data_IF_458249397336
#
_entry.id   IF_458249397336
#
_cell.length_a   1.000
_cell.length_b   1.000
_cell.length_c   1.000
_cell.angle_alpha   90.00
_cell.angle_beta   90.00
_cell.angle_gamma   90.00
#
_symmetry.space_group_name_H-M   'P 1'
#
loop_
_entity.id
_entity.type
_entity.pdbx_description
1 polymer ?
#
# COMPACT_ATOMS: atom_id res chain seq x y z
N UNK A 1 15.89 -14.39 15.83
CA UNK A 1 14.74 -14.10 15.37
C UNK A 1 14.78 -13.18 14.41
N UNK A 2 14.70 -12.88 12.55
CA UNK A 2 15.09 -11.48 12.06
C UNK A 2 14.29 -11.27 12.53
N UNK A 3 14.68 -9.65 13.08
CA UNK A 3 14.08 -8.06 13.18
C UNK A 3 13.77 -7.48 12.17
N UNK A 4 12.54 -7.71 11.66
CA UNK A 4 11.91 -6.69 10.07
C UNK A 4 11.41 -5.23 10.69
N UNK A 5 10.73 -5.09 11.89
CA UNK A 5 10.18 -3.95 12.20
C UNK A 5 10.62 -3.83 13.68
N UNK A 6 10.47 -2.47 14.13
CA UNK A 6 10.87 -1.90 15.75
C UNK A 6 9.38 -1.08 15.66
N UNK A 7 8.63 -1.44 16.53
CA UNK A 7 7.62 -0.39 17.11
C UNK A 7 8.08 -0.11 18.85
N UNK A 8 8.25 1.77 18.76
CA UNK A 8 8.49 1.90 19.77
C UNK A 8 7.16 3.55 19.76
N UNK A 9 7.21 3.28 21.15
CA UNK A 9 5.93 4.16 21.97
C UNK A 9 6.29 5.07 22.59
N UNK A 10 6.14 5.93 22.29
CA UNK A 10 6.76 7.28 23.32
C UNK A 10 6.00 7.86 24.14
N UNK A 11 4.63 7.49 24.41
CA UNK A 11 4.17 7.90 25.03
C UNK A 11 3.75 6.78 26.81
N UNK A 12 2.85 7.57 27.01
CA UNK A 12 2.66 6.51 28.60
C UNK A 12 1.25 6.22 28.41
N UNK A 13 0.73 4.87 28.39
CA UNK A 13 -0.10 4.34 28.14
C UNK A 13 -0.20 3.19 29.69
N UNK A 14 -1.66 3.48 30.17
CA UNK A 14 -2.19 3.08 31.66
C UNK A 14 -1.71 1.17 30.99
N UNK A 15 -1.11 0.39 31.50
CA UNK A 15 -0.93 -0.99 31.39
C UNK A 15 -1.81 -1.74 31.19
N UNK A 16 -3.14 -1.59 32.13
CA UNK A 16 -4.38 -2.24 32.40
C UNK A 16 -5.36 -1.87 31.76
N UNK A 17 -4.99 -0.61 30.74
CA UNK A 17 -6.08 -0.49 29.54
C UNK A 17 -5.47 -1.31 28.54
N UNK A 18 -3.98 -1.13 28.04
CA UNK A 18 -3.63 -1.95 26.96
C UNK A 18 -3.84 -3.65 27.46
N UNK A 19 -3.58 -3.78 28.74
CA UNK A 19 -3.74 -5.23 28.95
C UNK A 19 -5.35 -5.75 28.46
N UNK A 20 -6.52 -4.78 29.33
CA UNK A 20 -7.78 -5.12 28.68
C UNK A 20 -8.10 -4.92 27.31
N UNK A 21 -7.25 -4.44 26.58
CA UNK A 21 -8.08 -4.27 24.69
C UNK A 21 -6.89 -5.30 24.03
N UNK A 22 -5.97 -6.07 24.88
CA UNK A 22 -5.25 -7.14 24.35
C UNK A 22 -5.99 -8.20 24.50
N UNK A 23 -6.13 -8.68 25.44
CA UNK A 23 -7.57 -9.76 26.23
C UNK A 23 -8.45 -10.06 24.43
N UNK A 24 -8.94 -8.55 23.87
CA UNK A 24 -10.45 -8.90 23.40
C UNK A 24 -9.33 -9.30 21.84
N UNK A 25 -8.57 -8.93 21.79
CA UNK A 25 -7.68 -8.50 20.55
C UNK A 25 -7.17 -10.27 20.53
N UNK A 26 -7.25 -10.88 21.31
CA UNK A 26 -6.81 -12.41 21.18
C UNK A 26 -7.88 -12.97 20.93
N UNK A 27 -8.95 -12.91 21.26
CA UNK A 27 -10.30 -13.12 20.75
C UNK A 27 -10.46 -13.43 19.63
N UNK A 28 -10.41 -11.98 18.99
CA UNK A 28 -10.51 -12.16 17.58
C UNK A 28 -9.58 -12.50 16.43
N UNK A 29 -8.10 -12.44 17.34
CA UNK A 29 -6.96 -13.70 16.48
C UNK A 29 -7.48 -14.54 16.53
N UNK A 30 -7.80 -15.62 17.58
CA UNK A 30 -8.76 -16.97 17.79
C UNK A 30 -9.96 -17.27 16.31
N UNK A 31 -10.75 -16.33 16.57
CA UNK A 31 -11.75 -16.03 16.02
C UNK A 31 -11.42 -16.00 14.26
N UNK A 32 -10.69 -15.14 13.76
CA UNK A 32 -10.57 -15.06 12.54
C UNK A 32 -9.22 -15.96 11.82
N UNK A 33 -8.34 -16.97 12.94
CA UNK A 33 -7.72 -18.14 12.26
C UNK A 33 -8.26 -19.25 12.61
N UNK A 34 -9.40 -18.90 12.73
CA UNK A 34 -10.47 -20.33 13.07
C UNK A 34 -11.54 -20.25 12.34
N UNK A 35 -11.80 -19.11 11.64
CA UNK A 35 -13.35 -18.82 10.86
C UNK A 35 -12.95 -19.23 9.49
N UNK A 36 -13.86 -20.58 8.82
CA UNK A 36 -13.39 -20.65 7.38
C UNK A 36 -13.41 -19.51 6.72
N UNK A 37 -12.33 -19.46 5.64
CA UNK A 37 -12.77 -18.41 4.54
C UNK A 37 -14.31 -18.89 3.72
N UNK A 38 -15.19 -17.95 3.85
CA UNK A 38 -16.02 -17.46 2.34
C UNK A 38 -16.60 -16.66 2.00
N UNK A 39 -17.13 -16.86 0.98
CA UNK A 39 -17.97 -15.01 0.58
C UNK A 39 -18.55 -14.13 1.44
N UNK A 40 -18.40 -14.85 3.08
CA UNK A 40 -18.78 -13.51 4.06
C UNK A 40 -17.51 -13.42 4.78
N UNK A 41 -17.16 -14.18 4.67
CA UNK A 41 -15.69 -13.99 5.29
C UNK A 41 -14.44 -14.33 4.55
N UNK A 42 -13.89 -12.78 4.45
CA UNK A 42 -12.69 -12.83 3.30
C UNK A 42 -11.28 -12.82 4.06
N UNK A 43 -11.24 -13.84 4.81
CA UNK A 43 -10.18 -14.04 5.47
C UNK A 43 -8.65 -15.02 4.83
N UNK A 44 -9.41 -14.97 3.32
CA UNK A 44 -8.19 -15.43 2.82
C UNK A 44 -6.40 -15.60 2.58
N UNK A 45 -6.49 -13.73 2.95
CA UNK A 45 -5.56 -13.03 2.88
C UNK A 45 -4.81 -13.70 3.57
N UNK A 46 -4.87 -13.86 4.62
CA UNK A 46 -4.18 -14.59 5.57
C UNK A 46 -2.80 -15.47 5.57
N UNK A 47 -3.22 -16.46 4.92
CA UNK A 47 -2.52 -17.61 4.39
C UNK A 47 -1.49 -17.49 2.85
N UNK A 48 -2.33 -16.43 2.50
CA UNK A 48 -1.70 -16.10 1.07
C UNK A 48 -0.63 -16.30 0.48
N UNK A 49 0.32 -15.84 1.54
CA UNK A 49 2.15 -15.78 1.71
C UNK A 49 2.24 -17.03 2.10
N UNK A 50 1.50 -17.90 3.20
CA UNK A 50 2.03 -18.88 3.56
C UNK A 50 1.83 -19.92 2.80
N UNK A 51 0.91 -19.86 1.93
CA UNK A 51 0.76 -20.89 0.94
C UNK A 51 1.69 -20.84 -0.06
N UNK A 52 1.97 -22.55 -0.90
CA UNK A 52 3.38 -22.43 -1.85
C UNK A 52 2.45 -21.78 -2.95
N UNK A 53 2.91 -20.40 -3.53
CA UNK A 53 3.08 -19.81 -4.60
C UNK A 53 2.68 -21.25 -5.97
N UNK A 54 1.55 -20.79 -6.42
CA UNK A 54 1.39 -21.86 -7.49
C UNK A 54 2.33 -21.65 -8.87
N UNK A 55 2.87 -22.46 -8.54
CA UNK A 55 4.07 -22.56 -9.74
C UNK A 55 3.99 -22.36 -11.30
N UNK A 56 2.45 -22.81 -11.59
CA UNK A 56 2.18 -22.68 -12.74
C UNK A 56 1.85 -21.42 -13.26
N UNK A 57 1.52 -20.55 -12.53
CA UNK A 57 0.59 -19.16 -12.38
C UNK A 57 2.49 -18.23 -12.22
N UNK A 58 3.49 -18.68 -11.57
CA UNK A 58 4.81 -18.20 -11.33
C UNK A 58 5.44 -18.21 -13.04
N UNK A 59 4.99 -19.17 -13.28
CA UNK A 59 5.84 -19.92 -14.79
C UNK A 59 5.32 -19.19 -15.93
N UNK A 60 4.37 -19.06 -15.42
CA UNK A 60 3.32 -18.19 -16.95
C UNK A 60 3.27 -16.95 -16.65
N UNK A 61 3.98 -15.91 -15.68
CA UNK A 61 4.03 -14.84 -15.02
C UNK A 61 5.71 -14.58 -15.41
N UNK A 62 6.27 -15.27 -15.56
CA UNK A 62 7.71 -15.42 -15.80
C UNK A 62 8.15 -15.50 -17.36
N UNK A 63 7.40 -16.65 -18.06
CA UNK A 63 7.13 -16.76 -19.83
C UNK A 63 6.93 -15.17 -19.97
N UNK A 64 5.94 -14.57 -19.81
CA UNK A 64 5.30 -13.01 -20.30
C UNK A 64 6.71 -12.35 -19.72
N UNK A 65 7.36 -12.27 -18.87
CA UNK A 65 8.43 -10.78 -18.76
C UNK A 65 9.56 -11.14 -19.43
N UNK A 66 9.76 -12.78 -19.74
CA UNK A 66 10.60 -12.94 -20.21
C UNK A 66 10.81 -12.71 -22.14
N UNK A 67 9.55 -13.36 -22.36
CA UNK A 67 8.95 -12.89 -23.66
C UNK A 67 9.14 -10.89 -23.91
N UNK A 68 8.69 -10.15 -23.04
CA UNK A 68 8.20 -8.39 -23.40
C UNK A 68 9.96 -8.49 -23.34
N UNK A 69 10.64 -8.96 -22.19
CA UNK A 69 12.21 -8.69 -22.22
C UNK A 69 12.81 -8.65 -23.38
N UNK A 70 12.88 -9.90 -24.11
CA UNK A 70 12.72 -10.48 -25.70
C UNK A 70 13.15 -9.40 -26.49
N UNK A 71 11.70 -8.73 -26.87
CA UNK A 71 11.09 -7.71 -27.56
C UNK A 71 11.82 -6.86 -27.52
N UNK A 72 12.17 -6.37 -26.72
CA UNK A 72 12.77 -4.83 -25.84
C UNK A 72 12.21 -3.96 -25.23
N UNK A 73 11.14 -4.26 -24.90
CA UNK A 73 9.81 -3.85 -23.86
C UNK A 73 10.39 -3.16 -23.33
N UNK A 74 10.29 -1.58 -23.25
CA UNK A 74 11.31 -1.08 -22.20
C UNK A 74 10.43 -0.44 -20.92
N UNK A 75 9.00 -0.08 -21.13
CA UNK A 75 8.07 0.14 -20.56
C UNK A 75 6.64 -0.85 -20.36
N UNK A 76 6.40 -1.25 -19.08
CA UNK A 76 5.08 -1.62 -18.75
C UNK A 76 3.97 -0.64 -18.22
N UNK A 77 3.23 -0.36 -18.82
CA UNK A 77 2.10 0.47 -18.53
C UNK A 77 1.09 0.00 -17.31
N UNK A 78 1.13 0.01 -15.90
CA UNK A 78 0.11 -0.14 -14.82
C UNK A 78 -0.78 0.87 -15.06
N UNK A 79 -1.79 -0.21 -15.48
CA UNK A 79 -3.13 0.52 -15.37
C UNK A 79 -4.32 0.30 -14.16
N UNK A 80 -4.82 0.90 -13.21
CA UNK A 80 -5.30 0.79 -12.61
C UNK A 80 -5.83 2.03 -11.36
N UNK A 81 -6.80 1.58 -10.74
CA UNK A 81 -7.51 2.55 -9.44
C UNK A 81 -7.39 2.03 -7.93
N UNK A 82 -6.98 3.18 -7.13
CA UNK A 82 -6.96 2.82 -5.65
C UNK A 82 -5.94 1.92 -5.52
N UNK A 83 -6.39 0.36 -4.68
CA UNK A 83 -5.75 -0.18 -4.23
C UNK A 83 -4.95 -1.00 -5.25
N UNK A 84 -5.65 -1.28 -6.12
CA UNK A 84 -4.56 -1.65 -7.58
C UNK A 84 -3.40 -1.22 -7.82
N UNK A 85 -3.73 0.10 -7.65
CA UNK A 85 -2.62 0.85 -8.09
C UNK A 85 -1.64 1.23 -7.25
N UNK A 86 -2.18 1.49 -6.12
CA UNK A 86 -1.15 2.45 -4.82
C UNK A 86 -0.59 1.41 -4.57
N UNK A 87 -1.23 0.54 -4.06
CA UNK A 87 -0.29 -0.74 -3.07
C UNK A 87 1.12 -1.60 -4.09
N UNK A 88 0.99 -1.33 -5.28
CA UNK A 88 1.77 -1.71 -6.19
C UNK A 88 3.02 -0.82 -6.36
N UNK A 89 2.17 0.64 -6.48
CA UNK A 89 3.43 1.94 -6.46
C UNK A 89 3.82 2.31 -5.44
N UNK A 90 3.23 2.34 -4.11
CA UNK A 90 4.06 2.57 -3.00
C UNK A 90 4.71 1.52 -2.69
N UNK A 91 4.83 0.04 -2.58
CA UNK A 91 6.49 -0.76 -2.67
C UNK A 91 7.18 -0.62 -3.93
N UNK A 92 7.09 -0.19 -5.07
CA UNK A 92 7.82 0.04 -6.64
C UNK A 92 8.76 1.45 -5.65
N UNK A 93 8.01 2.36 -5.00
CA UNK A 93 8.41 3.70 -5.07
C UNK A 93 9.42 3.81 -3.62
N UNK A 94 9.32 2.65 -2.79
CA UNK A 94 10.14 2.70 -1.68
C UNK A 94 11.53 1.88 -1.92
N UNK A 95 11.70 1.09 -3.06
CA UNK A 95 12.60 0.30 -3.57
C UNK A 95 13.45 0.99 -4.09
N UNK A 96 14.80 1.04 -3.59
CA UNK A 96 15.82 1.51 -4.23
C UNK A 96 16.15 1.65 -5.52
N UNK A 97 15.93 2.86 -6.80
CA UNK A 97 16.44 2.54 -8.07
C UNK A 97 17.95 2.23 -8.43
N UNK A 98 18.87 2.81 -7.29
CA UNK A 98 20.78 2.52 -7.46
C UNK A 98 20.99 1.02 -7.64
N UNK A 99 20.03 0.01 -6.82
CA UNK A 99 20.55 -1.43 -6.99
C UNK A 99 19.91 -2.04 -7.90
N UNK A 100 18.89 -1.69 -8.60
CA UNK A 100 18.16 -2.33 -9.47
C UNK A 100 18.66 -1.47 -10.72
N UNK A 101 19.31 -1.79 -12.03
CA UNK A 101 19.33 -1.15 -13.33
C UNK A 101 17.66 -2.01 -13.96
N UNK A 102 16.35 -1.40 -13.22
CA UNK A 102 15.16 -1.96 -13.93
C UNK A 102 15.59 -1.71 -15.29
N UNK A 103 15.32 -3.15 -15.65
CA UNK A 103 15.51 -3.31 -17.37
C UNK A 103 13.91 -2.77 -17.80
N UNK A 104 13.03 -3.41 -17.58
CA UNK A 104 11.74 -2.70 -17.64
C UNK A 104 11.30 -1.77 -16.26
N UNK A 105 10.74 -0.47 -17.28
CA UNK A 105 10.28 0.12 -16.22
C UNK A 105 8.68 0.69 -16.12
N UNK A 106 8.09 0.74 -14.85
CA UNK A 106 6.47 0.55 -14.77
C UNK A 106 6.36 2.36 -14.77
N UNK A 107 5.13 2.61 -15.15
CA UNK A 107 4.44 3.73 -15.50
C UNK A 107 2.99 3.36 -15.16
N UNK A 108 2.90 4.32 -14.14
CA UNK A 108 1.70 3.49 -13.22
C UNK A 108 0.59 4.84 -14.10
N UNK A 109 -0.72 4.64 -14.07
CA UNK A 109 -1.74 5.29 -14.77
C UNK A 109 -3.03 5.12 -14.48
N UNK A 110 -4.08 5.79 -14.60
CA UNK A 110 -5.43 5.37 -14.18
C UNK A 110 -6.30 5.86 -12.99
N UNK A 111 -4.98 6.27 -12.49
CA UNK A 111 -5.29 7.37 -10.83
C UNK A 111 -6.07 8.64 -11.18
N UNK A 112 -5.80 9.35 -11.95
CA UNK A 112 -6.91 10.28 -12.24
C UNK A 112 -7.48 10.33 -13.78
N UNK A 113 -8.70 10.99 -14.14
CA UNK A 113 -9.27 11.05 -15.26
C UNK A 113 -9.21 12.26 -15.60
N UNK A 114 -8.02 13.15 -16.01
CA UNK A 114 -8.43 14.57 -16.77
C UNK A 114 -7.44 13.94 -18.40
N UNK A 115 -8.37 15.04 -19.50
CA UNK A 115 -7.60 14.97 -20.62
C UNK A 115 -6.14 15.33 -20.42
N UNK A 116 -5.80 16.28 -19.55
CA UNK A 116 -4.70 16.77 -20.20
C UNK A 116 -3.83 15.93 -19.56
N UNK A 117 -4.17 15.40 -17.85
CA UNK A 117 -2.99 14.05 -17.37
C UNK A 117 -3.36 12.83 -18.60
N UNK A 118 -4.20 12.25 -19.24
CA UNK A 118 -4.08 11.02 -19.86
C UNK A 118 -3.28 11.74 -21.41
N UNK A 119 -3.21 12.80 -21.87
CA UNK A 119 -2.40 13.54 -22.78
C UNK A 119 -0.72 13.95 -22.12
N UNK A 120 -0.10 13.77 -20.71
CA UNK A 120 1.07 13.84 -20.44
C UNK A 120 1.54 12.97 -19.82
N UNK A 121 0.97 11.71 -19.88
CA UNK A 121 0.98 10.73 -19.28
C UNK A 121 1.90 9.87 -20.97
N UNK A 122 0.69 10.12 -22.22
CA UNK A 122 1.18 9.60 -23.41
C UNK A 122 2.28 10.43 -24.06
N UNK A 123 2.77 11.64 -23.62
CA UNK A 123 3.87 12.17 -24.25
C UNK A 123 4.96 11.82 -22.81
N UNK A 124 4.62 11.51 -22.02
CA UNK A 124 6.15 10.41 -21.47
C UNK A 124 6.01 9.77 -21.97
N UNK A 125 4.90 8.68 -22.02
CA UNK A 125 5.82 7.53 -22.54
C UNK A 125 6.72 7.52 -24.07
N UNK A 126 6.28 8.51 -25.06
CA UNK A 126 6.95 8.93 -25.82
C UNK A 126 7.23 8.08 -27.06
N UNK A 127 8.29 7.55 -27.75
CA UNK A 127 8.00 6.35 -28.43
C UNK A 127 8.64 5.07 -28.49
N UNK A 128 8.59 5.23 -26.99
CA UNK A 128 9.32 3.81 -26.25
C UNK A 128 8.26 2.68 -26.68
N UNK A 129 9.14 1.14 -26.58
CA UNK A 129 8.29 -0.13 -26.84
C UNK A 129 7.69 0.18 -25.31
N UNK A 130 6.56 -0.64 -25.29
CA UNK A 130 5.62 -0.60 -23.91
C UNK A 130 5.23 -2.05 -24.31
N UNK A 131 4.60 -2.67 -23.01
CA UNK A 131 3.25 -2.84 -22.87
C UNK A 131 2.57 -2.94 -22.40
N UNK A 132 1.55 -3.44 -21.79
CA UNK A 132 0.41 -3.09 -20.84
C UNK A 132 -0.38 -4.20 -19.83
N UNK A 133 -0.21 -3.78 -18.87
CA UNK A 133 -1.00 -4.85 -17.56
C UNK A 133 -2.32 -3.84 -16.99
N UNK A 134 -3.33 -4.41 -17.26
CA UNK A 134 -4.54 -3.95 -16.82
C UNK A 134 -5.31 -4.28 -15.68
N UNK A 135 -5.54 -3.96 -14.49
CA UNK A 135 -6.02 -4.36 -12.84
C UNK A 135 -7.34 -3.52 -13.07
N UNK A 136 -8.00 -4.76 -12.31
CA UNK A 136 -9.09 -4.16 -12.09
C UNK A 136 -9.81 -5.41 -11.50
N UNK A 137 -10.42 -5.52 -10.26
CA UNK A 137 -11.21 -6.95 -9.87
C UNK A 137 -12.36 -6.85 -10.60
N UNK A 138 -13.10 -5.19 -10.36
CA UNK A 138 -14.64 -5.56 -10.74
C UNK A 138 -14.95 -5.24 -12.06
N UNK A 139 -13.98 -5.44 -13.12
CA UNK A 139 -13.79 -5.26 -14.60
C UNK A 139 -14.99 -3.82 -14.72
N UNK A 140 -15.23 -2.96 -14.26
CA UNK A 140 -16.45 -1.96 -14.05
C UNK A 140 -16.10 -0.65 -14.36
N UNK A 141 -14.31 -0.66 -13.36
CA UNK A 141 -14.46 0.75 -13.07
C UNK A 141 -14.33 1.68 -14.56
N UNK A 142 -14.81 2.89 -14.82
CA UNK A 142 -14.98 3.85 -15.95
C UNK A 142 -13.58 3.95 -15.91
N UNK A 143 -12.32 4.29 -15.37
CA UNK A 143 -11.20 5.03 -15.05
C UNK A 143 -10.48 4.39 -15.63
N UNK A 144 -9.89 3.19 -15.60
CA UNK A 144 -8.93 2.39 -16.28
C UNK A 144 -9.79 2.08 -17.08
N UNK A 145 -10.69 2.16 -17.73
CA UNK A 145 -11.14 1.90 -18.91
C UNK A 145 -10.95 2.63 -20.00
N UNK A 146 -11.21 3.98 -19.70
CA UNK A 146 -10.92 5.12 -20.91
C UNK A 146 -9.45 5.37 -20.89
N UNK A 147 -8.50 5.31 -20.18
CA UNK A 147 -7.30 5.05 -20.00
C UNK A 147 -6.58 4.12 -21.03
N UNK A 148 -7.12 2.73 -20.25
CA UNK A 148 -6.38 1.57 -21.24
C UNK A 148 -6.84 1.51 -22.99
N UNK A 149 -8.81 2.09 -23.17
CA UNK A 149 -8.80 2.47 -24.70
C UNK A 149 -7.53 3.03 -25.41
N UNK A 150 -7.21 4.43 -24.88
CA UNK A 150 -5.84 5.63 -25.61
C UNK A 150 -4.93 4.59 -25.68
N UNK A 151 -4.44 3.85 -24.56
CA UNK A 151 -3.00 3.73 -24.24
C UNK A 151 -3.13 2.00 -25.46
N UNK A 152 -3.74 1.61 -25.47
CA UNK A 152 -4.18 0.28 -26.39
C UNK A 152 -4.44 1.02 -27.86
N UNK A 153 -4.93 1.71 -28.16
CA UNK A 153 -5.19 2.43 -29.85
C UNK A 153 -3.51 2.61 -29.84
N UNK A 154 -2.59 3.31 -29.29
CA UNK A 154 -1.14 3.66 -29.26
C UNK A 154 -0.41 2.61 -29.09
N UNK A 155 -0.78 1.60 -28.39
CA UNK A 155 0.26 0.20 -28.53
C UNK A 155 -0.31 -0.53 -29.77
N UNK A 156 -1.69 -0.46 -30.63
CA UNK A 156 -2.11 -0.58 -31.87
C UNK A 156 -1.03 -0.37 -32.89
N UNK A 157 -0.77 1.13 -33.00
CA UNK A 157 -0.41 1.82 -33.80
C UNK A 157 1.08 1.66 -33.86
N UNK A 158 1.75 1.14 -32.83
CA UNK A 158 3.15 0.85 -32.81
C UNK A 158 3.64 -0.60 -33.45
N UNK A 159 2.55 -1.60 -33.39
CA UNK A 159 3.00 -3.08 -33.16
C UNK A 159 2.00 -3.54 -34.46
N UNK A 160 0.58 -3.10 -34.40
CA UNK A 160 -0.31 -3.97 -35.58
C UNK A 160 -1.23 -3.87 -34.45
N UNK A 161 -2.55 -4.38 -34.86
CA UNK A 161 -3.90 -4.59 -33.97
C UNK A 161 -3.66 -6.21 -33.43
N UNK A 162 -3.09 -6.84 -34.40
CA UNK A 162 -2.93 -8.30 -34.16
C UNK A 162 -1.70 -8.80 -33.50
N UNK A 163 -0.77 -7.89 -33.13
CA UNK A 163 0.57 -8.42 -32.53
C UNK A 163 0.02 -7.55 -31.06
N UNK A 164 -0.64 -6.39 -31.09
CA UNK A 164 -1.08 -5.98 -30.25
C UNK A 164 -1.42 -7.02 -28.55
N UNK A 165 -1.97 -7.71 -28.65
CA UNK A 165 -2.37 -8.99 -27.91
C UNK A 165 -1.23 -9.67 -26.99
N UNK A 166 -0.27 -9.61 -27.94
CA UNK A 166 0.95 -10.06 -27.00
C UNK A 166 1.72 -9.33 -25.84
N UNK A 167 1.26 -8.01 -25.96
CA UNK A 167 1.96 -7.13 -24.64
C UNK A 167 0.73 -6.62 -24.22
N UNK A 168 -0.34 -7.29 -23.74
CA UNK A 168 -1.72 -6.40 -22.94
C UNK A 168 -2.10 -7.95 -22.12
N UNK A 169 -1.98 -8.14 -20.65
CA UNK A 169 -1.93 -8.76 -19.95
C UNK A 169 -3.50 -7.94 -18.77
N UNK A 170 -4.47 -9.20 -18.75
CA UNK A 170 -5.65 -8.20 -18.03
C UNK A 170 -5.13 -8.95 -16.69
N UNK A 171 -5.59 -8.27 -15.16
CA UNK A 171 -5.70 -8.64 -14.36
C UNK A 171 -6.90 -8.66 -13.34
N UNK A 172 -7.93 -9.23 -13.83
CA UNK A 172 -9.16 -8.96 -13.06
C UNK A 172 -9.95 -10.37 -12.64
N UNK A 173 -11.21 -10.11 -11.98
CA UNK A 173 -12.19 -11.24 -11.11
C UNK A 173 -11.79 -12.56 -12.42
N UNK A 174 -12.41 -13.87 -11.65
CA UNK A 174 -11.86 -15.28 -11.97
C UNK A 174 -13.33 -15.55 -12.62
N UNK A 175 -14.59 -14.80 -12.70
CA UNK A 175 -15.34 -15.74 -12.93
C UNK A 175 -16.19 -14.22 -14.12
N UNK A 176 -16.32 -13.02 -13.14
CA UNK A 176 -17.45 -11.49 -14.31
C UNK A 176 -16.66 -10.60 -14.41
N UNK A 177 -17.07 -9.71 -15.09
CA UNK A 177 -16.67 -8.88 -15.59
C UNK A 177 -16.04 -8.31 -17.01
N UNK A 178 -16.49 -6.79 -17.52
CA UNK A 178 -16.48 -6.87 -18.84
C UNK A 178 -15.15 -7.03 -19.37
N UNK A 179 -13.73 -6.49 -18.29
CA UNK A 179 -12.75 -6.75 -18.49
C UNK A 179 -12.54 -8.46 -18.95
N UNK A 180 -12.76 -9.09 -18.45
CA UNK A 180 -12.62 -10.54 -18.52
C UNK A 180 -13.04 -10.98 -19.89
N UNK A 181 -14.55 -10.59 -20.36
CA UNK A 181 -15.67 -10.92 -21.55
C UNK A 181 -14.62 -10.26 -22.59
N UNK A 182 -13.92 -8.73 -22.48
CA UNK A 182 -12.61 -8.37 -23.28
C UNK A 182 -11.94 -9.14 -23.58
N UNK A 183 -11.00 -9.55 -22.55
CA UNK A 183 -9.92 -10.04 -22.77
C UNK A 183 -10.43 -11.59 -23.41
N UNK A 184 -11.19 -12.33 -23.41
CA UNK A 184 -11.85 -13.31 -24.07
C UNK A 184 -11.89 -13.02 -25.53
N UNK A 185 -12.62 -11.93 -26.01
CA UNK A 185 -12.71 -11.63 -26.96
C UNK A 185 -11.79 -11.29 -27.71
N UNK A 186 -10.69 -10.60 -27.52
CA UNK A 186 -9.53 -10.41 -28.05
C UNK A 186 -8.50 -11.10 -27.77
N UNK A 187 -8.78 -12.13 -27.50
CA UNK A 187 -7.45 -13.00 -26.99
C UNK A 187 -6.27 -13.01 -25.94
N UNK A 188 -6.38 -12.00 -25.10
CA UNK A 188 -5.49 -11.21 -24.17
C UNK A 188 -5.34 -12.36 -23.05
N UNK A 189 -3.72 -12.02 -22.60
CA UNK A 189 -3.58 -13.23 -21.18
C UNK A 189 -4.18 -12.62 -19.78
N UNK A 190 -5.03 -12.99 -19.61
CA UNK A 190 -5.62 -13.05 -18.15
C UNK A 190 -4.70 -13.52 -16.60
N UNK A 191 -4.96 -12.93 -15.90
CA UNK A 191 -4.24 -13.20 -14.33
C UNK A 191 -5.18 -12.96 -13.28
N UNK A 192 -5.77 -14.18 -12.80
CA UNK A 192 -7.03 -13.82 -12.04
C UNK A 192 -6.66 -13.48 -10.81
N UNK A 193 -7.33 -12.92 -10.01
CA UNK A 193 -7.45 -12.62 -8.54
C UNK A 193 -8.56 -12.89 -7.84
N UNK A 194 -8.49 -13.92 -6.89
CA UNK A 194 -9.21 -14.86 -5.89
C UNK A 194 -10.33 -13.78 -5.80
N UNK A 195 -12.19 -14.48 -5.64
CA UNK A 195 -13.10 -13.90 -5.77
C UNK A 195 -12.95 -13.70 -4.09
N UNK A 196 -12.64 -14.76 -3.31
CA UNK A 196 -12.05 -14.97 -1.59
C UNK A 196 -11.72 -13.30 -1.09
N UNK A 197 -11.11 -12.51 -2.24
CA UNK A 197 -10.10 -11.13 -1.73
C UNK A 197 -11.11 -10.03 -1.80
N UNK A 198 -10.98 -8.86 -1.14
CA UNK A 198 -10.93 -7.43 -1.27
C UNK A 198 -9.75 -6.69 -2.66
N UNK A 199 -10.01 -5.97 -2.97
CA UNK A 199 -8.97 -5.38 -3.82
C UNK A 199 -7.74 -4.44 -2.82
N UNK A 200 -8.27 -4.39 -1.53
CA UNK A 200 -7.16 -3.47 -0.64
C UNK A 200 -6.29 -4.82 0.26
N UNK A 201 -6.89 -5.89 -0.09
CA UNK A 201 -5.93 -7.49 0.54
C UNK A 201 -5.23 -8.33 -0.25
N UNK A 202 -5.10 -7.42 -1.62
CA UNK A 202 -4.62 -8.56 -3.24
C UNK A 202 -3.11 -8.03 -3.69
N UNK A 203 -2.77 -8.07 -2.14
CA UNK A 203 -0.92 -7.11 -2.37
C UNK A 203 -0.60 -8.10 -2.72
N UNK A 204 -1.16 -9.80 -2.02
CA UNK A 204 0.03 -11.37 -2.44
C UNK A 204 -0.69 -11.56 -3.36
N UNK A 205 -1.08 -10.98 -3.98
CA UNK A 205 -1.72 -11.34 -5.52
C UNK A 205 -0.94 -11.30 -7.11
N UNK A 206 -1.16 -11.55 -8.45
CA UNK A 206 -1.14 -11.48 -9.45
C UNK A 206 -1.01 -9.54 -9.29
N UNK A 207 -1.73 -8.84 -8.84
CA UNK A 207 -2.04 -7.71 -9.07
C UNK A 207 -0.37 -6.97 -8.56
N UNK A 208 -0.16 -7.28 -7.67
CA UNK A 208 1.76 -6.74 -7.47
C UNK A 208 2.62 -7.41 -7.92
N UNK A 209 2.51 -9.07 -7.58
CA UNK A 209 3.66 -9.91 -8.01
C UNK A 209 3.78 -9.62 -9.89
N UNK A 210 2.30 -9.36 -10.07
CA UNK A 210 3.31 -9.64 -11.62
C UNK A 210 4.35 -8.05 -12.27
N UNK A 211 3.67 -7.16 -11.41
CA UNK A 211 4.35 -5.75 -11.54
C UNK A 211 6.10 -5.47 -11.17
N UNK A 212 5.68 -6.12 -9.90
CA UNK A 212 6.86 -6.38 -9.25
C UNK A 212 8.06 -7.58 -9.69
N UNK A 213 7.38 -8.46 -10.68
CA UNK A 213 8.32 -9.47 -11.42
C UNK A 213 9.13 -8.38 -12.54
N UNK A 214 7.81 -7.61 -13.29
CA UNK A 214 8.42 -7.24 -14.47
C UNK A 214 9.05 -5.98 -14.34
N UNK A 215 9.35 -5.31 -13.40
CA UNK A 215 10.96 -4.59 -12.92
C UNK A 215 11.59 -5.60 -12.51
N UNK A 216 11.54 -6.65 -12.38
CA UNK A 216 12.92 -7.84 -12.19
C UNK A 216 13.34 -8.10 -10.73
N UNK A 217 12.38 -8.00 -9.73
CA UNK A 217 12.38 -7.80 -8.44
C UNK A 217 11.87 -9.84 -8.20
N UNK A 218 12.42 -9.98 -7.01
CA UNK A 218 12.04 -11.59 -6.79
C UNK A 218 10.91 -11.46 -5.50
N UNK A 219 9.97 -12.18 -6.65
CA UNK A 219 8.44 -12.13 -5.75
C UNK A 219 8.78 -13.02 -4.65
N UNK A 220 9.58 -13.93 -4.43
CA UNK A 220 9.45 -14.84 -3.41
C UNK A 220 10.12 -14.41 -2.12
N UNK A 221 11.03 -12.99 -2.30
CA UNK A 221 11.81 -12.23 -1.03
C UNK A 221 10.68 -11.47 -0.64
N UNK A 222 9.59 -11.17 -1.51
CA UNK A 222 8.44 -10.48 -0.55
C UNK A 222 7.40 -11.22 -0.03
N UNK A 223 7.22 -12.52 -0.64
CA UNK A 223 6.79 -13.75 0.00
C UNK A 223 6.86 -14.02 1.65
N UNK A 224 8.23 -14.60 1.47
CA UNK A 224 8.81 -14.57 2.96
C UNK A 224 8.57 -13.65 3.80
N UNK A 225 8.68 -12.37 3.60
CA UNK A 225 8.25 -11.38 5.11
C UNK A 225 7.04 -11.67 5.45
N UNK A 226 6.30 -11.60 4.32
CA UNK A 226 4.85 -11.93 4.47
C UNK A 226 4.70 -13.33 5.37
N UNK A 227 5.39 -14.43 4.89
CA UNK A 227 5.49 -15.26 5.66
C UNK A 227 5.55 -15.64 6.90
N UNK A 228 6.96 -14.42 7.43
CA UNK A 228 7.15 -14.29 8.48
C UNK A 228 6.29 -14.01 9.55
N UNK A 229 5.86 -12.28 9.12
CA UNK A 229 4.51 -11.74 9.82
C UNK A 229 3.43 -12.73 10.26
N UNK A 230 2.79 -13.69 9.01
CA UNK A 230 1.63 -14.00 9.53
C UNK A 230 2.25 -15.34 10.40
N UNK A 231 3.16 -15.80 10.66
CA UNK A 231 3.85 -16.52 11.62
C UNK A 231 3.92 -16.59 12.75
N UNK A 232 4.42 -15.19 12.84
CA UNK A 232 4.68 -14.57 14.37
C UNK A 232 3.21 -14.30 15.01
N UNK A 233 2.43 -13.72 14.04
CA UNK A 233 1.14 -13.15 14.20
C UNK A 233 0.63 -14.61 15.08
N UNK A 234 0.80 -15.62 14.28
CA UNK A 234 0.19 -17.01 14.79
C UNK A 234 0.23 -17.34 16.08
N UNK A 235 2.00 -17.36 16.18
CA UNK A 235 2.90 -18.30 17.49
C UNK A 235 3.01 -17.12 18.97
N UNK A 236 2.38 -15.45 18.52
CA UNK A 236 2.83 -15.21 19.45
C UNK A 236 1.81 -14.73 20.13
N UNK A 237 1.97 -14.61 21.03
CA UNK A 237 0.32 -14.10 22.42
C UNK A 237 0.73 -12.55 23.10
N UNK A 238 -0.30 -11.84 23.67
CA UNK A 238 0.00 -10.86 24.37
C UNK A 238 0.77 -10.05 24.13
N UNK A 239 1.46 -9.46 25.35
CA UNK A 239 2.58 -8.47 24.67
C UNK A 239 4.00 -8.76 23.96
N UNK A 240 3.81 -10.20 23.98
CA UNK A 240 4.79 -10.62 22.81
C UNK A 240 4.69 -10.86 21.46
N UNK A 241 3.49 -10.13 21.32
CA UNK A 241 2.83 -10.05 19.67
C UNK A 241 2.64 -8.61 19.14
N UNK A 242 3.74 -8.48 18.49
CA UNK A 242 3.79 -7.27 18.27
C UNK A 242 2.96 -6.52 17.49
N UNK A 243 2.00 -7.19 16.94
CA UNK A 243 0.88 -6.68 16.21
C UNK A 243 -0.17 -6.03 16.76
N UNK A 244 -0.96 -6.90 17.97
CA UNK A 244 -1.71 -6.84 18.84
C UNK A 244 -1.28 -5.69 20.06
N UNK A 245 0.29 -5.58 19.79
CA UNK A 245 0.75 -4.71 20.82
C UNK A 245 0.60 -2.83 20.42
N UNK A 246 0.78 -2.93 18.71
CA UNK A 246 0.55 -1.98 18.20
C UNK A 246 -1.03 -1.65 18.13
N UNK A 247 -1.48 -2.30 17.79
CA UNK A 247 -3.18 -2.34 17.95
C UNK A 247 -4.21 -1.94 19.19
N UNK A 248 -3.17 -2.32 20.41
CA UNK A 248 -3.73 -1.79 21.99
C UNK A 248 -3.51 -0.89 22.08
N UNK A 249 -2.41 -0.37 21.96
CA UNK A 249 -1.27 1.06 22.13
C UNK A 249 -2.51 1.98 21.56
N UNK A 250 -2.47 1.56 20.30
CA UNK A 250 -3.31 2.27 18.90
C UNK A 250 -4.97 2.59 19.68
N UNK A 251 -5.45 1.19 19.60
CA UNK A 251 -6.97 1.28 20.16
C UNK A 251 -7.07 2.33 21.70
N UNK A 252 -6.16 2.48 22.84
CA UNK A 252 -6.68 3.33 24.19
C UNK A 252 -6.29 4.79 23.74
N UNK A 253 -5.38 4.90 23.04
CA UNK A 253 -5.41 5.84 22.34
C UNK A 253 -6.43 6.91 21.51
N UNK A 254 -6.93 5.81 20.53
CA UNK A 254 -8.87 5.88 20.11
C UNK A 254 -9.67 6.87 21.00
N UNK A 255 -9.49 6.44 22.36
CA UNK A 255 -10.56 6.87 23.21
C UNK A 255 -10.44 8.25 23.72
N UNK A 256 -9.20 8.74 23.32
CA UNK A 256 -9.19 10.71 23.86
C UNK A 256 -8.71 11.10 22.24
N UNK A 257 -8.33 10.69 21.40
CA UNK A 257 -7.30 10.91 19.55
C UNK A 257 -8.39 10.64 19.08
N UNK A 258 -8.82 11.27 17.82
CA UNK A 258 -10.21 11.06 16.99
C UNK A 258 -9.33 10.65 15.33
N UNK A 259 -8.54 11.34 15.26
CA UNK A 259 -7.38 11.67 14.29
C UNK A 259 -6.38 10.67 14.07
N UNK A 260 -5.88 10.34 13.43
CA UNK A 260 -4.50 8.93 13.19
C UNK A 260 -3.69 9.78 12.01
N UNK A 261 -2.27 10.12 12.51
CA UNK A 261 -1.77 10.52 11.30
C UNK A 261 -0.31 9.81 11.06
N UNK A 262 -0.34 9.31 10.03
CA UNK A 262 0.53 8.41 9.39
C UNK A 262 1.74 9.66 9.03
N UNK A 263 2.96 9.65 9.09
CA UNK A 263 4.00 10.29 8.65
C UNK A 263 5.44 9.51 7.98
N UNK A 264 6.17 10.14 7.12
CA UNK A 264 7.38 9.72 6.74
C UNK A 264 8.27 11.27 6.68
N UNK A 265 9.75 10.82 6.40
CA UNK A 265 10.46 11.77 6.31
C UNK A 265 11.15 12.20 4.57
N UNK A 266 10.78 11.21 4.25
CA UNK A 266 11.45 11.20 2.90
C UNK A 266 10.28 10.84 1.61
N UNK A 267 10.47 11.53 0.59
CA UNK A 267 9.15 11.88 -0.36
C UNK A 267 9.04 10.12 -1.03
N UNK A 268 10.02 9.40 -1.37
CA UNK A 268 9.82 8.16 -1.70
C UNK A 268 8.66 7.48 -1.08
N UNK A 269 8.36 7.99 0.64
CA UNK A 269 6.87 7.37 1.29
C UNK A 269 5.71 7.42 0.82
N UNK A 270 5.74 8.71 -0.06
CA UNK A 270 4.59 9.41 -0.28
C UNK A 270 3.23 8.54 -0.78
N UNK A 271 3.23 7.53 -1.27
CA UNK A 271 2.82 6.68 -1.85
C UNK A 271 2.07 5.34 -0.89
N UNK A 272 3.09 5.44 -0.26
CA UNK A 272 2.61 4.41 0.55
C UNK A 272 1.73 4.45 1.62
N UNK A 273 2.48 5.64 2.32
CA UNK A 273 1.04 6.77 3.45
C UNK A 273 -0.04 6.49 2.63
N UNK A 274 -0.08 7.02 1.46
CA UNK A 274 -1.66 7.22 1.02
C UNK A 274 -1.95 5.79 0.71
N UNK A 275 -1.10 4.77 0.64
CA UNK A 275 -1.92 3.64 0.52
C UNK A 275 -2.31 3.22 2.32
N UNK A 276 -1.29 3.32 3.15
CA UNK A 276 -1.29 3.22 4.86
C UNK A 276 -3.39 3.67 4.47
N UNK A 277 -3.65 4.89 4.21
CA UNK A 277 -4.84 5.59 5.10
C UNK A 277 -5.77 5.41 4.56
N UNK A 278 -5.85 4.43 2.90
CA UNK A 278 -6.68 3.69 2.01
C UNK A 278 -6.96 2.95 2.78
N UNK A 279 -5.67 1.79 3.19
CA UNK A 279 -6.58 0.25 4.19
C UNK A 279 -6.90 0.98 5.39
N UNK A 280 -6.61 1.91 5.97
CA UNK A 280 -7.03 1.96 7.71
C UNK A 280 -8.94 2.48 7.09
N UNK A 281 -8.65 3.39 6.32
CA UNK A 281 -10.07 4.24 6.15
C UNK A 281 -10.84 3.24 5.29
N UNK A 282 -10.59 2.48 4.30
CA UNK A 282 -11.93 1.35 3.60
C UNK A 282 -12.30 0.06 4.79
N UNK A 283 -11.37 -0.09 5.58
CA UNK A 283 -11.21 -1.37 6.41
C UNK A 283 -11.92 -1.42 7.87
N UNK A 284 -11.63 0.11 8.62
CA UNK A 284 -12.37 0.29 9.77
C UNK A 284 -12.94 1.60 9.80
N UNK A 285 -13.41 2.77 8.58
CA UNK A 285 -13.94 3.34 8.73
C UNK A 285 -15.46 3.53 8.56
N UNK A 286 -16.17 3.35 9.00
CA UNK A 286 -17.02 3.03 8.67
C UNK A 286 -18.47 2.76 10.07
N UNK A 287 -19.85 3.88 9.80
CA UNK A 287 -21.38 3.63 10.88
C UNK A 287 -20.82 4.72 11.50
N UNK A 288 -19.76 5.76 11.25
CA UNK A 288 -19.50 6.26 12.52
C UNK A 288 -17.97 6.07 13.75
N UNK A 289 -17.84 4.90 13.02
CA UNK A 289 -16.92 3.78 13.62
C UNK A 289 -15.27 4.13 12.60
N UNK A 290 -14.23 4.09 13.58
CA UNK A 290 -12.90 4.17 13.46
C UNK A 290 -12.13 5.51 13.52
N UNK A 291 -10.71 5.29 13.23
CA UNK A 291 -10.10 7.16 13.69
C UNK A 291 -10.30 7.32 12.00
N UNK A 292 -10.03 8.76 12.41
CA UNK A 292 -9.76 9.48 10.76
C UNK A 292 -8.08 9.53 10.44
N UNK A 293 -7.94 8.68 9.40
CA UNK A 293 -6.43 8.59 9.18
C UNK A 293 -6.17 9.72 7.85
N UNK A 294 -5.37 9.94 7.88
CA UNK A 294 -4.34 11.09 7.48
C UNK A 294 -3.03 11.36 7.31
N UNK A 295 -2.23 11.75 6.10
CA UNK A 295 -0.92 11.57 6.23
C UNK A 295 -0.42 13.07 5.67
N UNK A 296 1.32 13.02 6.16
CA UNK A 296 2.48 14.20 5.40
C UNK A 296 3.33 13.40 5.75
N UNK A 297 4.39 14.32 4.63
CA UNK A 297 5.54 14.35 4.80
C UNK A 297 6.43 15.27 5.71
N UNK A 298 7.32 15.36 6.62
CA UNK A 298 7.33 15.88 7.78
C UNK A 298 8.46 17.10 7.08
N UNK A 299 9.15 16.47 6.20
CA UNK A 299 10.09 17.52 5.84
C UNK A 299 9.36 18.37 4.89
N UNK A 300 8.57 18.34 3.97
CA UNK A 300 7.72 19.66 3.35
C UNK A 300 6.87 20.39 4.46
N UNK A 301 6.57 19.92 5.61
CA UNK A 301 5.44 20.48 5.93
C UNK A 301 5.95 20.78 8.10
N UNK A 302 6.84 20.53 7.87
CA UNK A 302 7.78 20.82 9.50
C UNK A 302 7.05 21.87 9.93
N UNK A 303 6.74 23.16 9.66
CA UNK A 303 6.43 24.57 10.00
C UNK A 303 5.05 24.28 10.11
N UNK A 304 4.22 23.77 8.86
CA UNK A 304 3.13 23.39 8.80
C UNK A 304 2.35 22.32 9.73
N UNK A 305 2.64 21.26 10.45
CA UNK A 305 2.60 20.07 10.95
C UNK A 305 2.44 21.17 12.26
N UNK A 306 3.88 21.62 12.84
CA UNK A 306 3.69 22.55 14.08
C UNK A 306 2.91 23.25 14.29
N UNK A 307 2.54 24.06 13.56
CA UNK A 307 1.41 25.35 13.27
C UNK A 307 0.11 24.33 13.54
N UNK A 308 -0.57 23.51 12.59
CA UNK A 308 -1.38 23.09 12.29
C UNK A 308 -1.78 22.26 13.33
N UNK A 309 -1.28 21.55 13.91
CA UNK A 309 -1.29 20.24 14.62
C UNK A 309 -1.24 21.30 16.17
N UNK A 310 -0.20 21.98 16.28
CA UNK A 310 -0.35 22.72 17.60
C UNK A 310 -1.21 23.93 17.77
N UNK A 311 -1.97 24.48 16.60
CA UNK A 311 -3.00 25.67 16.79
C UNK A 311 -4.33 25.16 16.49
N UNK A 312 -4.46 24.71 15.37
CA UNK A 312 -6.12 24.64 14.95
C UNK A 312 -6.62 23.32 15.44
N UNK A 313 -6.06 22.03 15.96
CA UNK A 313 -6.55 21.07 16.30
C UNK A 313 -7.23 21.70 17.57
N UNK A 314 -7.17 22.57 18.04
CA UNK A 314 -7.74 23.24 19.37
C UNK A 314 -8.51 24.39 19.39
N UNK A 315 -8.31 24.89 17.51
CA UNK A 315 -9.77 25.79 17.45
C UNK A 315 -10.57 25.44 16.68
N UNK A 316 -10.86 23.96 16.35
CA UNK A 316 -12.12 23.27 15.58
C UNK A 316 -12.49 22.51 16.59
N UNK A 317 -13.26 22.85 17.26
CA UNK A 317 -13.54 22.30 18.89
C UNK A 317 -12.68 21.58 19.77
N UNK A 318 -13.11 21.95 21.15
CA UNK A 318 -11.95 21.81 22.35
C UNK A 318 -11.91 20.13 22.79
N UNK A 319 -11.96 19.10 21.74
CA UNK A 319 -12.23 17.76 21.71
C UNK A 319 -11.80 17.18 20.79
N UNK A 320 -10.44 17.60 19.64
CA UNK A 320 -9.99 16.99 18.73
C UNK A 320 -8.64 16.49 19.66
N UNK A 321 -7.76 15.43 19.26
CA UNK A 321 -6.31 15.22 19.35
C UNK A 321 -6.01 14.45 18.51
N UNK A 322 -4.49 14.64 18.20
CA UNK A 322 -4.13 13.55 16.72
C UNK A 322 -2.94 12.50 17.95
N UNK A 323 -3.10 11.44 16.85
CA UNK A 323 -1.66 10.43 17.32
C UNK A 323 -1.17 9.99 16.08
N UNK A 324 0.28 9.88 16.36
CA UNK A 324 1.28 10.46 15.52
C UNK A 324 1.73 9.31 15.02
N UNK A 325 1.61 8.40 14.01
CA UNK A 325 2.44 7.00 13.18
C UNK A 325 3.93 7.85 12.80
N UNK A 326 4.97 7.42 13.14
CA UNK A 326 5.86 7.96 12.04
C UNK A 326 6.75 6.56 11.55
N UNK A 327 6.75 6.59 10.38
CA UNK A 327 7.26 5.33 9.59
C UNK A 327 8.65 6.44 9.44
N UNK A 328 9.99 5.45 9.59
CA UNK A 328 11.51 5.63 9.23
C UNK A 328 12.23 4.70 8.77
N UNK A 329 12.98 4.66 7.70
CA UNK A 329 14.05 3.85 7.37
C UNK A 329 15.44 4.49 7.09
N UNK A 330 16.44 4.00 7.21
CA UNK A 330 17.89 4.65 6.92
C UNK A 330 18.50 3.39 6.20
N UNK A 331 19.05 4.45 4.66
CA UNK A 331 20.11 4.11 4.13
C UNK A 331 21.79 4.10 4.86
N UNK A 332 22.38 3.13 4.86
CA UNK A 332 23.89 3.60 5.37
C UNK A 332 24.61 3.97 4.92
N UNK A 333 24.44 4.75 3.75
CA UNK A 333 25.81 4.54 2.38
C UNK A 333 26.03 6.33 1.77
N UNK A 334 25.62 6.91 2.45
CA UNK A 334 25.55 8.25 2.22
C UNK A 334 26.11 9.63 2.63
N UNK A 335 27.31 9.63 3.23
CA UNK A 335 27.49 10.73 3.81
C UNK A 335 28.35 11.53 2.90
N UNK A 336 27.76 12.49 2.70
CA UNK A 336 28.29 13.48 2.30
C UNK A 336 28.77 14.77 3.19
N UNK A 337 30.16 15.05 3.42
CA UNK A 337 31.00 16.09 4.06
C UNK A 337 30.67 17.46 3.97
N UNK A 338 30.01 17.97 2.67
CA UNK A 338 29.84 19.27 2.34
C UNK A 338 28.50 20.38 2.34
N UNK A 339 27.74 20.30 3.58
CA UNK A 339 26.72 20.58 4.02
C UNK A 339 27.13 22.33 5.00
N UNK A 340 27.26 23.31 4.08
CA UNK A 340 27.08 24.37 5.29
C UNK A 340 25.57 24.92 5.70
N UNK A 341 25.68 25.16 7.02
CA UNK A 341 24.38 25.89 7.45
C UNK A 341 25.18 26.54 8.71
N UNK A 342 25.64 28.02 8.49
CA UNK A 342 26.31 28.84 9.48
C UNK A 342 27.58 28.85 9.24
N UNK A 343 27.83 30.00 8.41
CA UNK A 343 29.05 30.78 8.00
C UNK A 343 29.87 30.27 9.35
N UNK A 344 31.48 28.96 8.95
CA UNK A 344 32.93 29.51 9.73
C UNK A 344 32.84 27.64 9.59
N UNK A 345 32.32 26.82 9.64
CA UNK A 345 32.97 24.70 9.55
C UNK A 345 32.36 24.09 8.98
N UNK A 346 32.61 23.46 7.94
CA UNK A 346 31.55 22.44 7.68
C UNK A 346 31.61 21.36 8.91
N UNK A 347 30.52 21.09 8.85
CA UNK A 347 30.30 19.60 9.19
C UNK A 347 29.68 18.49 8.41
N UNK A 348 29.90 17.27 9.34
CA UNK A 348 29.59 16.09 8.20
C UNK A 348 27.70 15.80 8.21
N UNK A 349 26.88 15.88 7.50
CA UNK A 349 25.32 15.46 7.86
C UNK A 349 25.35 14.13 8.23
N UNK A 350 25.68 14.04 8.84
CA UNK A 350 24.99 12.28 9.09
C UNK A 350 23.09 12.22 8.90
N UNK A 351 22.65 12.50 7.99
CA UNK A 351 21.79 12.27 7.31
C UNK A 351 20.69 11.06 8.27
N UNK A 352 21.51 10.11 8.51
CA UNK A 352 20.58 9.28 9.83
C UNK A 352 20.23 10.66 11.18
N UNK A 353 21.27 10.98 11.68
CA UNK A 353 21.11 11.51 12.40
C UNK A 353 20.39 12.78 12.32
N UNK A 354 20.22 13.27 11.31
CA UNK A 354 19.64 14.56 10.99
C UNK A 354 18.08 14.32 10.56
N UNK A 355 17.66 12.91 10.32
CA UNK A 355 16.38 12.71 10.20
C UNK A 355 15.67 12.00 11.37
N UNK A 356 16.49 11.28 12.60
CA UNK A 356 16.53 10.76 13.82
C UNK A 356 16.57 12.55 15.20
N UNK A 357 17.09 13.19 14.46
CA UNK A 357 16.90 14.69 15.02
C UNK A 357 15.82 15.69 14.33
N UNK A 358 15.17 15.63 13.38
CA UNK A 358 14.44 16.10 13.27
C UNK A 358 13.01 15.41 13.72
N UNK A 359 12.85 13.92 13.15
CA UNK A 359 11.99 13.32 14.05
C UNK A 359 11.94 13.53 15.49
N UNK A 360 13.04 13.74 16.31
CA UNK A 360 13.25 13.72 18.30
C UNK A 360 12.65 15.37 18.24
N UNK A 361 12.84 16.34 17.08
CA UNK A 361 12.22 17.87 17.78
C UNK A 361 10.60 17.53 17.31
N UNK A 362 9.98 16.69 17.19
CA UNK A 362 8.73 16.51 17.25
C UNK A 362 8.45 15.91 18.51
N UNK A 363 9.13 15.12 19.51
CA UNK A 363 8.55 14.99 20.85
C UNK A 363 8.25 15.46 21.88
N UNK A 364 9.15 16.47 21.45
CA UNK A 364 8.61 17.85 22.86
C UNK A 364 7.51 18.60 23.07
N UNK A 365 6.77 18.77 21.66
CA UNK A 365 5.32 18.86 21.21
C UNK A 365 4.45 18.24 21.76
N UNK A 366 3.71 18.79 23.25
CA UNK A 366 2.81 18.42 24.08
C UNK A 366 1.65 18.01 23.10
N UNK A 367 1.45 18.29 22.15
CA UNK A 367 -0.25 18.28 21.56
C UNK A 367 -0.32 16.47 20.84
N UNK A 368 0.71 15.73 20.91
CA UNK A 368 0.23 14.19 20.05
C UNK A 368 1.16 13.48 21.09
N UNK A 369 0.31 12.20 20.52
CA UNK A 369 0.83 11.02 20.89
C UNK A 369 1.67 10.76 19.80
N UNK A 370 3.06 9.76 20.16
CA UNK A 370 3.81 9.21 18.92
C UNK A 370 4.06 7.53 19.14
N UNK A 371 3.81 6.86 17.68
CA UNK A 371 4.22 5.40 18.02
C UNK A 371 5.72 5.64 16.73
N UNK A 372 6.44 5.30 16.57
CA UNK A 372 7.60 4.90 15.89
C UNK A 372 7.31 3.96 15.06
N UNK A 373 7.82 3.33 14.03
CA UNK A 373 8.04 2.31 13.33
C UNK A 373 9.39 2.22 12.41
N UNK A 374 10.29 1.93 12.85
CA UNK A 374 11.71 1.82 12.73
C UNK A 374 11.61 0.70 11.66
N UNK A 375 11.95 0.77 10.02
CA UNK A 375 12.68 -0.83 9.42
C UNK A 375 13.74 -0.84 9.50
N UNK A 376 13.89 -2.10 9.29
CA UNK A 376 15.41 -2.64 9.82
C UNK A 376 15.98 -3.23 8.46
N UNK A 377 15.13 -2.92 7.44
CA UNK A 377 15.89 -2.70 6.05
C UNK A 377 14.49 -1.97 5.24
N UNK A 378 14.94 -1.68 4.01
CA UNK A 378 13.89 -1.11 3.00
C UNK A 378 14.18 -2.26 1.88
N UNK A 379 13.62 -3.07 2.12
CA UNK A 379 13.76 -4.72 0.90
C UNK A 379 12.18 -5.06 0.83
N UNK A 380 12.32 -5.71 0.20
CA UNK A 380 11.06 -6.40 -0.13
C UNK A 380 10.88 -7.51 0.63
N UNK A 381 11.44 -8.17 0.91
CA UNK A 381 11.46 -8.64 2.42
C UNK A 381 11.06 -8.27 3.95
N UNK A 382 11.09 -6.98 4.11
CA UNK A 382 11.05 -5.91 4.87
C UNK A 382 9.22 -6.04 4.64
N UNK A 383 9.27 -4.92 3.74
CA UNK A 383 8.32 -4.51 3.05
C UNK A 383 7.03 -5.56 3.33
N UNK A 384 7.04 -6.57 2.48
CA UNK A 384 6.63 -7.94 2.88
C UNK A 384 5.79 -8.15 4.13
N UNK A 385 6.91 -8.70 5.15
CA UNK A 385 6.40 -8.28 6.39
C UNK A 385 5.31 -7.13 7.19
N UNK A 386 5.60 -5.91 6.66
CA UNK A 386 5.15 -4.82 7.26
C UNK A 386 3.92 -4.78 6.43
N UNK A 387 3.72 -4.96 5.33
CA UNK A 387 2.05 -4.95 4.96
C UNK A 387 1.12 -6.07 5.07
N UNK A 388 1.62 -7.22 5.35
CA UNK A 388 1.01 -8.33 5.99
C UNK A 388 0.37 -7.83 7.78
N UNK A 389 1.83 -7.05 8.18
CA UNK A 389 1.61 -6.24 9.88
C UNK A 389 0.19 -5.59 9.49
N UNK A 390 0.27 -5.01 8.51
CA UNK A 390 -0.94 -3.41 8.64
C UNK A 390 -1.96 -4.38 8.37
N UNK A 391 -2.22 -4.89 7.70
CA UNK A 391 -3.56 -6.54 6.92
C UNK A 391 -4.00 -6.39 8.86
N UNK A 392 -3.09 -7.12 9.51
CA UNK A 392 -4.03 -7.63 10.66
C UNK A 392 -4.14 -6.86 11.47
N UNK A 393 -2.95 -5.54 11.54
CA UNK A 393 -3.73 -4.56 12.41
C UNK A 393 -5.01 -4.03 12.08
N UNK A 394 -5.26 -3.57 10.26
CA UNK A 394 -6.54 -2.88 10.15
C UNK A 394 -7.75 -3.80 10.09
N UNK A 395 -7.45 -5.21 9.91
CA UNK A 395 -8.59 -6.39 10.25
C UNK A 395 -9.19 -6.27 11.54
N UNK A 396 -8.25 -6.77 12.64
CA UNK A 396 -8.84 -6.64 13.64
C UNK A 396 -9.18 -5.50 14.26
N UNK A 397 -8.52 -4.29 13.82
CA UNK A 397 -9.28 -3.07 14.25
C UNK A 397 -10.61 -2.44 13.92
N UNK A 398 -10.91 -3.07 12.86
CA UNK A 398 -12.12 -2.95 12.18
C UNK A 398 -13.06 -3.96 12.85
N UNK A 399 -12.67 -5.45 13.22
CA UNK A 399 -13.52 -6.21 14.01
C UNK A 399 -13.72 -5.75 15.40
N UNK A 400 -13.15 -5.03 15.92
CA UNK A 400 -13.06 -4.46 17.45
C UNK A 400 -14.20 -3.66 17.64
N UNK A 401 -14.26 -2.97 16.50
CA UNK A 401 -15.07 -1.87 16.60
C UNK A 401 -16.75 -1.81 16.18
N UNK A 402 -16.51 -3.44 15.72
CA UNK A 402 -17.93 -4.05 15.50
C UNK A 402 -18.24 -3.89 13.75
N UNK A 403 -17.05 -3.41 12.61
CA UNK A 403 -17.20 -2.89 11.65
C UNK A 403 -16.64 -4.05 10.69
N UNK A 404 -17.57 -4.37 9.69
CA UNK A 404 -17.38 -5.97 8.88
C UNK A 404 -16.01 -5.07 7.74
N UNK A 405 -14.92 -5.54 8.36
CA UNK A 405 -13.48 -5.22 7.74
C UNK A 405 -13.43 -5.31 5.96
N UNK A 406 -14.22 -6.13 5.21
CA UNK A 406 -14.65 -6.08 4.17
C UNK A 406 -15.38 -5.39 3.03
N UNK A 407 -15.94 -5.42 3.74
CA UNK A 407 -17.61 -4.64 3.09
C UNK A 407 -17.00 -2.82 2.14
N UNK A 408 -17.47 -2.53 1.06
CA UNK A 408 -17.29 -1.03 0.63
C UNK A 408 -18.58 -0.94 0.11
N UNK A 409 -19.75 -0.72 1.29
CA UNK A 409 -21.36 -0.46 0.32
C UNK A 409 -20.79 1.17 0.04
N UNK A 410 -20.54 2.10 0.15
CA UNK A 410 -20.69 3.73 -0.19
C UNK A 410 -19.69 3.78 -1.74
N UNK A 411 -18.88 3.13 -2.11
CA UNK A 411 -18.22 3.02 -2.93
C UNK A 411 -19.05 2.57 -4.21
N UNK A 412 -20.00 1.46 -4.17
CA UNK A 412 -20.74 0.63 -4.97
C UNK A 412 -21.96 1.86 -5.30
N UNK A 413 -22.47 2.70 -4.43
CA UNK A 413 -22.57 3.92 -4.32
C UNK A 413 -22.72 4.57 -5.71
N UNK A 414 -21.58 4.90 -5.32
CA UNK A 414 -20.77 6.35 -6.10
C UNK A 414 -20.66 5.44 -7.62
N UNK A 415 -20.61 4.22 -7.58
CA UNK A 415 -19.89 4.00 -8.98
C UNK A 415 -21.85 3.65 -9.91
N UNK A 416 -22.93 3.04 -8.95
CA UNK A 416 -24.02 2.58 -9.70
C UNK A 416 -24.63 4.44 -9.96
N UNK A 417 -24.36 5.24 -8.90
CA UNK A 417 -24.52 6.82 -9.27
C UNK A 417 -24.08 7.06 -10.79
N UNK A 418 -22.68 7.29 -10.91
CA UNK A 418 -21.88 7.62 -12.03
C UNK A 418 -22.33 6.91 -13.69
N UNK A 419 -22.66 5.39 -13.21
CA UNK A 419 -22.88 4.89 -14.56
C UNK A 419 -24.60 5.53 -14.72
N UNK A 420 -25.39 5.45 -13.47
CA UNK A 420 -26.97 6.24 -14.22
C UNK A 420 -26.60 7.45 -14.54
N UNK A 421 -25.31 8.74 -14.54
CA UNK A 421 -25.35 9.48 -15.08
C UNK A 421 -25.55 9.63 -16.60
N UNK A 422 -24.38 8.54 -16.93
CA UNK A 422 -24.18 8.65 -18.19
C UNK A 422 -25.45 8.28 -19.71
N UNK A 423 -26.12 7.80 -18.68
CA UNK A 423 -27.21 6.74 -19.28
C UNK A 423 -28.53 7.88 -19.62
N UNK A 424 -28.34 9.21 -19.34
CA UNK A 424 -29.08 10.45 -19.48
C UNK A 424 -28.60 11.31 -20.45
#
# INVERSE_FOLDING_TARGET
MKKYLEVQFHHTTPIAKVQRVLQKLELLKTHILTTPTTTKNLFGWIDLASSPLDSLLVEHMQSIYKTWLDDGVEVVVIIGTASAYLTTKAIYDLLPVDKFHRKIQLMFVGHAVTTERLIADLNLLGNRKFAINVISKSGSSVEPFVVFREFRKRLESQVGSNNARKYIVITTDFERGFLLTLAQKQNYQVLRIPNTLTARFSAFTCVTLFPLLLAGYDIFTFFAGAQQATQEFKTTAGFANPILVYLANRTVLADEYKVDLFCAVETQYQKFLEWIVLLFEETETKGNHGLFSANTLLAHNFKYATHTFGTQIRAQSATTSSALDVLTYYQKEYAHKDLYINKEKPFSVDWELLQAKLASQLLPVKSFELITFTLAKLDLETLGYLLQFLYFAATLNGLLNDVDPFNQSAVEVFKNNLLKSFDK
#
